data_IF_736029537339
#
_entry.id   IF_736029537339
#
_cell.length_a   1.000
_cell.length_b   1.000
_cell.length_c   1.000
_cell.angle_alpha   90.00
_cell.angle_beta   90.00
_cell.angle_gamma   90.00
#
_symmetry.space_group_name_H-M   'P 1'
#
loop_
_entity.id
_entity.type
_entity.pdbx_description
1 polymer ?
#
# COMPACT_ATOMS: atom_id res chain seq x y z
N UNK A 1 -10.36 -6.51 -23.09
CA UNK A 1 -10.29 -7.89 -24.03
C UNK A 1 -9.89 -7.47 -24.99
N UNK A 2 -8.25 -8.28 -25.07
CA UNK A 2 -7.52 -8.34 -26.14
C UNK A 2 -7.67 -10.01 -26.59
N UNK A 3 -7.69 -9.66 -28.51
CA UNK A 3 -7.70 -11.10 -29.08
C UNK A 3 -7.08 -10.53 -30.05
N UNK A 4 -6.02 -11.67 -30.07
CA UNK A 4 -4.51 -11.26 -31.37
C UNK A 4 -4.88 -12.77 -32.25
N UNK A 5 -4.62 -13.14 -33.63
CA UNK A 5 -4.45 -14.28 -34.07
C UNK A 5 -3.23 -14.75 -33.37
N UNK A 6 -2.00 -14.22 -33.83
CA UNK A 6 -0.96 -14.96 -33.67
C UNK A 6 -0.28 -15.64 -32.12
N UNK A 7 -0.98 -15.25 -30.91
CA UNK A 7 -0.70 -15.97 -29.75
C UNK A 7 -1.99 -16.91 -29.50
N UNK A 8 -2.56 -17.46 -30.16
CA UNK A 8 -3.36 -18.69 -30.51
C UNK A 8 -4.13 -18.73 -29.27
N UNK A 9 -4.44 -17.67 -28.35
CA UNK A 9 -5.38 -17.81 -27.26
C UNK A 9 -6.05 -16.13 -26.95
N UNK A 10 -6.72 -16.39 -26.25
CA UNK A 10 -7.79 -15.03 -25.34
C UNK A 10 -7.19 -14.37 -24.16
N UNK A 11 -6.60 -13.41 -23.95
CA UNK A 11 -6.27 -13.05 -22.63
C UNK A 11 -7.21 -11.87 -22.19
N UNK A 12 -7.44 -12.47 -20.62
CA UNK A 12 -8.05 -11.43 -19.86
C UNK A 12 -7.29 -10.41 -19.12
N UNK A 13 -7.49 -9.27 -19.69
CA UNK A 13 -6.81 -7.81 -19.04
C UNK A 13 -7.35 -7.49 -18.14
N UNK A 14 -8.60 -7.41 -18.24
CA UNK A 14 -9.43 -7.29 -16.55
C UNK A 14 -10.88 -7.24 -16.23
N UNK A 15 -10.98 -7.88 -14.87
CA UNK A 15 -11.92 -8.33 -14.63
C UNK A 15 -12.40 -7.16 -13.75
N UNK A 16 -14.09 -7.34 -13.49
CA UNK A 16 -14.58 -6.67 -12.33
C UNK A 16 -16.21 -7.05 -12.22
N UNK A 17 -16.87 -7.30 -10.68
CA UNK A 17 -18.01 -7.65 -10.35
C UNK A 17 -18.94 -6.38 -10.99
N UNK A 18 -19.73 -6.69 -11.52
CA UNK A 18 -21.22 -5.48 -11.72
C UNK A 18 -21.62 -5.73 -10.39
N UNK A 19 -21.73 -3.74 -9.72
CA UNK A 19 -22.82 -3.80 -8.95
C UNK A 19 -24.04 -4.34 -8.89
N UNK A 20 -24.97 -4.38 -7.64
CA UNK A 20 -26.59 -4.68 -7.50
C UNK A 20 -27.05 -3.96 -8.81
N UNK A 21 -26.88 -2.64 -8.39
CA UNK A 21 -27.85 -1.59 -9.56
C UNK A 21 -27.62 -1.92 -10.87
N UNK A 22 -26.44 -2.03 -11.19
CA UNK A 22 -26.46 -2.46 -12.90
C UNK A 22 -27.12 -3.67 -13.41
N UNK A 23 -27.89 -3.26 -14.83
CA UNK A 23 -28.40 -4.03 -14.95
C UNK A 23 -27.94 -5.36 -15.99
N UNK A 24 -26.73 -3.95 -16.84
CA UNK A 24 -26.05 -4.38 -18.59
C UNK A 24 -25.01 -3.63 -18.73
N UNK A 25 -24.08 -3.67 -19.65
CA UNK A 25 -23.30 -3.03 -20.67
C UNK A 25 -23.70 -2.78 -21.54
N UNK A 26 -23.49 -1.18 -21.72
CA UNK A 26 -24.18 -0.66 -22.89
C UNK A 26 -23.11 -0.16 -23.78
N UNK A 27 -21.89 -0.18 -23.51
CA UNK A 27 -20.81 -0.41 -24.27
C UNK A 27 -19.55 0.17 -23.99
N UNK A 28 -18.49 0.23 -24.64
CA UNK A 28 -17.17 0.71 -24.38
C UNK A 28 -16.31 2.00 -25.32
N UNK A 29 -15.69 2.53 -24.91
CA UNK A 29 -15.25 3.66 -25.43
C UNK A 29 -13.77 4.33 -24.57
N UNK A 30 -12.76 3.57 -24.93
CA UNK A 30 -11.65 4.05 -24.30
C UNK A 30 -11.61 5.68 -23.91
N UNK A 31 -11.64 6.22 -22.42
CA UNK A 31 -11.04 5.02 -21.25
C UNK A 31 -12.53 4.45 -20.60
N UNK A 32 -13.48 4.49 -21.06
CA UNK A 32 -14.87 4.02 -19.96
C UNK A 32 -15.60 3.00 -20.52
N UNK A 33 -16.06 2.38 -19.48
CA UNK A 33 -17.32 1.20 -19.85
C UNK A 33 -18.49 2.12 -19.57
N UNK A 34 -19.16 2.15 -20.42
CA UNK A 34 -21.09 2.50 -20.20
C UNK A 34 -22.01 1.50 -19.70
N UNK A 35 -22.23 1.65 -18.51
CA UNK A 35 -22.87 0.32 -17.70
C UNK A 35 -24.36 0.97 -17.72
N UNK A 36 -25.63 0.32 -18.08
CA UNK A 36 -27.08 1.01 -17.59
C UNK A 36 -27.62 0.30 -16.01
N UNK A 37 -27.97 1.01 -15.45
CA UNK A 37 -28.46 0.95 -14.19
C UNK A 37 -30.32 0.46 -14.52
N UNK A 38 -30.20 -0.66 -13.35
CA UNK A 38 -31.80 -0.66 -13.19
C UNK A 38 -32.48 -0.01 -12.98
N UNK A 39 -33.72 0.25 -13.73
CA UNK A 39 -35.13 1.29 -13.46
C UNK A 39 -35.31 1.80 -11.60
N UNK A 40 -35.48 0.41 -11.00
CA UNK A 40 -35.83 1.00 -9.44
C UNK A 40 -34.59 1.50 -8.96
N UNK A 41 -34.01 1.62 -9.35
CA UNK A 41 -32.32 2.40 -8.74
C UNK A 41 -32.04 3.48 -9.19
N UNK A 42 -32.67 4.02 -10.89
CA UNK A 42 -32.60 5.22 -11.17
C UNK A 42 -33.54 6.36 -10.35
N UNK A 43 -34.81 6.00 -9.55
CA UNK A 43 -35.43 6.72 -9.44
C UNK A 43 -34.96 6.76 -7.42
N UNK A 44 -34.52 5.97 -7.33
CA UNK A 44 -33.95 5.87 -5.60
C UNK A 44 -32.96 6.30 -5.23
N UNK A 45 -31.89 6.47 -6.52
CA UNK A 45 -30.12 7.09 -6.04
C UNK A 45 -29.61 8.08 -6.39
N UNK A 46 -30.03 8.08 -7.80
CA UNK A 46 -29.40 8.62 -8.65
C UNK A 46 -29.72 9.59 -10.30
N UNK A 47 -31.26 9.14 -10.67
CA UNK A 47 -31.80 9.71 -11.56
C UNK A 47 -30.55 9.40 -12.88
N UNK A 48 -29.48 8.88 -12.53
CA UNK A 48 -28.49 8.82 -14.14
C UNK A 48 -29.12 7.15 -14.56
N UNK A 49 -29.71 6.97 -15.99
CA UNK A 49 -29.61 5.89 -16.14
C UNK A 49 -28.21 5.31 -16.71
N UNK A 50 -27.44 5.99 -17.29
CA UNK A 50 -26.56 5.27 -17.39
C UNK A 50 -25.15 5.67 -16.95
N UNK A 51 -24.24 4.93 -16.14
CA UNK A 51 -23.03 5.13 -15.36
C UNK A 51 -21.60 4.86 -16.03
N UNK A 52 -20.89 5.46 -15.96
CA UNK A 52 -19.71 5.39 -16.69
C UNK A 52 -18.52 5.26 -15.39
N UNK A 53 -18.31 3.91 -15.54
CA UNK A 53 -16.87 3.34 -15.28
C UNK A 53 -15.77 3.36 -15.94
N UNK A 54 -14.18 3.82 -15.16
CA UNK A 54 -12.84 4.09 -15.82
C UNK A 54 -12.70 2.99 -15.79
N UNK A 55 -11.45 2.88 -16.78
CA UNK A 55 -11.09 1.11 -17.05
C UNK A 55 -10.10 1.12 -16.45
N UNK A 56 -9.44 0.33 -15.06
CA UNK A 56 -8.58 -0.24 -14.60
C UNK A 56 -7.51 0.80 -14.74
N UNK A 57 -7.18 0.49 -16.16
CA UNK A 57 -5.29 0.95 -16.62
C UNK A 57 -5.45 2.60 -16.66
N UNK A 58 -6.86 3.09 -16.94
CA UNK A 58 -6.90 4.92 -17.25
C UNK A 58 -7.49 5.61 -16.01
N UNK A 59 -7.70 4.71 -15.08
CA UNK A 59 -7.67 5.85 -13.77
C UNK A 59 -6.96 7.10 -13.78
N UNK A 60 -7.04 8.19 -13.71
CA UNK A 60 -6.49 9.52 -13.46
C UNK A 60 -5.78 9.88 -14.93
N UNK A 61 -6.33 8.89 -15.80
CA UNK A 61 -6.14 10.00 -17.81
C UNK A 61 -7.09 10.05 -18.28
N UNK A 62 -8.42 9.95 -17.63
CA UNK A 62 -9.33 10.63 -18.54
C UNK A 62 -9.89 11.16 -19.35
N UNK A 63 -8.97 12.63 -18.95
CA UNK A 63 -9.18 13.87 -19.74
C UNK A 63 -7.48 14.07 -20.15
N UNK A 64 -6.97 12.51 -20.30
CA UNK A 64 -5.49 13.19 -21.32
C UNK A 64 -5.87 12.59 -22.71
N UNK A 65 -4.92 13.73 -23.59
CA UNK A 65 -5.32 13.69 -25.30
C UNK A 65 -5.62 12.22 -25.69
N UNK A 66 -6.12 12.12 -26.90
CA UNK A 66 -6.08 10.62 -27.19
C UNK A 66 -4.82 9.63 -27.88
N UNK A 67 -3.78 10.38 -27.87
CA UNK A 67 -2.43 9.65 -28.21
C UNK A 67 -2.08 9.27 -26.83
N UNK A 68 -2.11 9.69 -25.99
CA UNK A 68 -2.14 9.06 -24.82
C UNK A 68 -2.43 8.05 -24.31
N UNK A 69 -3.82 8.23 -23.96
CA UNK A 69 -4.76 6.79 -24.38
C UNK A 69 -4.52 6.04 -25.50
N UNK A 70 -4.49 5.94 -26.72
CA UNK A 70 -3.80 5.16 -27.44
C UNK A 70 -2.53 4.33 -27.40
N UNK A 71 -1.53 4.95 -26.63
CA UNK A 71 -0.27 4.62 -26.20
C UNK A 71 -0.49 3.80 -25.18
N UNK A 72 -1.40 4.03 -24.26
CA UNK A 72 -1.46 3.50 -22.54
C UNK A 72 -1.98 2.34 -23.03
N UNK A 73 -3.09 1.77 -24.28
CA UNK A 73 -4.06 0.75 -24.92
C UNK A 73 -2.80 0.09 -25.79
N UNK A 74 -2.07 -0.03 -26.21
CA UNK A 74 -0.78 -0.13 -27.05
C UNK A 74 0.09 -1.04 -25.64
N UNK A 75 0.24 0.17 -24.91
CA UNK A 75 0.98 -0.69 -23.68
C UNK A 75 0.29 -1.95 -22.82
N UNK A 76 -0.82 -1.74 -22.82
CA UNK A 76 -1.54 -3.01 -21.96
C UNK A 76 -1.64 -3.83 -22.70
N UNK A 77 -1.76 -3.83 -24.01
CA UNK A 77 -2.01 -4.83 -25.25
C UNK A 77 -0.40 -5.62 -25.19
N UNK A 78 0.52 -4.71 -25.42
CA UNK A 78 1.70 -5.40 -25.47
C UNK A 78 2.12 -6.23 -23.89
N UNK A 79 2.22 -5.85 -23.15
CA UNK A 79 2.21 -6.48 -21.66
C UNK A 79 1.37 -7.71 -21.46
N UNK A 80 -0.17 -7.68 -21.84
CA UNK A 80 -0.97 -9.17 -22.15
C UNK A 80 -0.20 -10.23 -22.79
N UNK A 81 0.36 -9.71 -23.83
CA UNK A 81 0.77 -10.52 -24.72
C UNK A 81 2.95 -10.98 -24.18
N UNK A 82 2.74 -10.58 -23.56
CA UNK A 82 4.38 -10.73 -22.74
C UNK A 82 5.36 -10.11 -23.97
N UNK A 83 5.21 -9.28 -24.53
CA UNK A 83 6.21 -8.40 -25.77
C UNK A 83 6.90 -6.78 -24.85
N UNK A 84 7.25 -6.87 -23.74
CA UNK A 84 7.70 -6.29 -23.15
C UNK A 84 8.53 -5.14 -24.21
N UNK A 85 9.50 -5.11 -25.26
CA UNK A 85 9.86 -4.66 -25.91
C UNK A 85 9.10 -3.08 -26.71
N UNK A 86 8.17 -4.35 -27.14
CA UNK A 86 6.73 -2.98 -28.04
C UNK A 86 6.08 -2.31 -26.78
N UNK A 87 5.59 -3.08 -25.69
CA UNK A 87 5.11 -1.95 -24.52
C UNK A 87 6.09 -0.72 -24.34
N UNK A 88 7.16 -1.27 -23.68
CA UNK A 88 8.16 0.47 -23.74
C UNK A 88 8.17 1.55 -24.84
N UNK A 89 7.74 0.46 -26.13
CA UNK A 89 7.90 1.59 -27.31
C UNK A 89 6.52 2.70 -27.32
N UNK A 90 5.50 1.72 -26.87
CA UNK A 90 4.07 2.27 -26.88
C UNK A 90 3.93 3.45 -25.86
N UNK A 91 4.73 3.31 -24.57
CA UNK A 91 4.73 4.26 -23.78
C UNK A 91 5.56 5.03 -23.64
N UNK A 92 6.31 5.19 -24.45
CA UNK A 92 7.85 6.02 -24.39
C UNK A 92 7.49 8.01 -24.65
N UNK A 93 6.16 7.64 -25.24
CA UNK A 93 5.49 9.33 -25.77
C UNK A 93 5.36 10.08 -24.61
N UNK A 94 4.87 9.21 -23.25
CA UNK A 94 4.34 9.63 -22.08
C UNK A 94 5.47 10.29 -20.83
N UNK A 95 5.26 11.37 -20.63
CA UNK A 95 6.34 11.93 -19.97
C UNK A 95 5.95 12.65 -18.78
N UNK A 96 4.29 12.63 -18.33
CA UNK A 96 3.83 13.53 -17.69
C UNK A 96 3.70 12.20 -15.91
N UNK A 97 4.97 12.72 -15.16
CA UNK A 97 4.97 12.01 -13.78
C UNK A 97 3.65 11.91 -13.21
N UNK A 98 2.84 12.68 -13.01
CA UNK A 98 1.79 12.48 -12.82
C UNK A 98 0.90 11.18 -13.35
N UNK A 99 0.91 10.74 -14.46
CA UNK A 99 0.45 9.84 -15.08
C UNK A 99 0.97 8.58 -15.19
N UNK A 100 2.41 8.40 -14.19
CA UNK A 100 2.96 7.32 -14.09
C UNK A 100 3.19 6.92 -12.18
N UNK A 101 2.83 8.43 -11.49
CA UNK A 101 1.98 8.02 -10.38
C UNK A 101 0.93 7.10 -10.41
N UNK A 102 -0.19 7.72 -11.12
CA UNK A 102 -1.70 7.02 -11.16
C UNK A 102 -1.01 5.73 -12.17
N UNK A 103 -0.35 5.71 -12.84
CA UNK A 103 -0.20 3.76 -13.33
C UNK A 103 0.71 2.73 -12.10
N UNK A 104 1.31 3.87 -11.29
CA UNK A 104 1.69 3.07 -10.01
C UNK A 104 0.78 3.11 -8.77
N UNK A 105 -0.18 3.85 -8.73
CA UNK A 105 -1.33 3.81 -7.68
C UNK A 105 -1.89 2.07 -8.20
N UNK A 106 -2.22 2.42 -9.53
CA UNK A 106 -3.04 1.12 -10.09
C UNK A 106 -1.92 -0.27 -10.04
N UNK A 107 -0.82 -0.55 -10.54
CA UNK A 107 -0.19 -1.71 -10.66
C UNK A 107 -0.25 -2.42 -8.70
N UNK A 108 -0.43 -1.54 -7.79
CA UNK A 108 -0.60 -1.87 -6.43
C UNK A 108 -1.53 -2.39 -6.28
N UNK A 109 -3.00 -2.11 -6.89
CA UNK A 109 -4.47 -2.74 -6.96
C UNK A 109 -4.52 -3.83 -7.60
N UNK A 110 -3.80 -3.94 -8.67
CA UNK A 110 -3.47 -5.16 -9.97
C UNK A 110 -2.20 -6.19 -9.27
N UNK A 111 -1.15 -6.10 -8.61
CA UNK A 111 -0.62 -6.26 -8.14
C UNK A 111 0.37 -6.84 -9.30
N UNK A 112 0.16 -5.85 -10.31
CA UNK A 112 1.11 -6.45 -11.68
C UNK A 112 2.55 -5.13 -11.02
N UNK A 113 3.39 -5.69 -10.36
CA UNK A 113 4.75 -5.66 -9.52
C UNK A 113 6.02 -5.02 -10.97
N UNK A 114 5.93 -5.81 -11.81
CA UNK A 114 6.12 -6.01 -13.32
C UNK A 114 6.39 -4.33 -13.68
N UNK A 115 5.02 -4.05 -13.62
CA UNK A 115 4.79 -2.56 -14.42
C UNK A 115 5.11 -1.93 -13.06
N UNK A 116 4.86 -1.45 -12.21
CA UNK A 116 5.68 -0.72 -10.95
C UNK A 116 6.90 -0.22 -11.08
N UNK A 117 7.37 -1.10 -11.57
CA UNK A 117 8.99 -0.82 -11.15
C UNK A 117 9.36 0.20 -12.30
N UNK A 118 9.14 -0.19 -14.01
CA UNK A 118 8.88 0.71 -14.37
C UNK A 118 8.49 2.24 -14.90
N UNK A 119 6.89 2.27 -13.42
CA UNK A 119 6.62 3.31 -13.02
C UNK A 119 7.18 4.28 -12.26
N UNK A 120 8.08 3.85 -11.14
CA UNK A 120 8.98 4.43 -10.34
C UNK A 120 10.23 4.61 -11.23
N UNK A 121 10.71 3.82 -12.03
CA UNK A 121 11.75 4.28 -12.75
C UNK A 121 11.68 5.69 -13.81
N UNK A 122 10.33 6.12 -14.40
CA UNK A 122 9.68 6.87 -15.39
C UNK A 122 9.24 7.77 -14.12
N UNK A 123 9.07 8.07 -12.86
CA UNK A 123 8.93 9.14 -12.12
C UNK A 123 10.18 9.13 -11.26
N UNK A 124 11.75 8.95 -11.85
CA UNK A 124 12.55 8.85 -10.70
C UNK A 124 12.74 8.20 -9.18
N UNK A 125 11.87 8.01 -9.28
CA UNK A 125 11.05 7.53 -7.50
C UNK A 125 12.30 6.13 -7.02
N UNK A 126 13.54 6.92 -7.05
CA UNK A 126 14.53 6.11 -6.64
C UNK A 126 14.56 4.47 -5.29
N UNK A 127 14.44 5.37 -4.48
CA UNK A 127 13.59 4.77 -3.02
C UNK A 127 12.57 3.68 -3.02
N UNK A 128 11.69 4.06 -3.89
CA UNK A 128 10.58 2.72 -4.14
C UNK A 128 11.15 1.70 -5.62
N UNK A 129 11.92 2.31 -6.50
CA UNK A 129 12.70 1.19 -7.27
C UNK A 129 13.31 0.02 -5.90
N UNK A 130 14.62 0.87 -5.99
CA UNK A 130 15.07 0.09 -4.79
C UNK A 130 13.91 -0.85 -3.84
N UNK A 131 12.76 -0.08 -3.19
CA UNK A 131 12.08 -0.91 -1.99
C UNK A 131 11.48 -2.27 -2.90
N UNK A 132 11.11 -2.00 -4.27
CA UNK A 132 10.88 -3.10 -5.14
C UNK A 132 12.16 -4.40 -5.51
N UNK A 133 13.04 -4.16 -5.88
CA UNK A 133 13.88 -5.44 -5.92
C UNK A 133 14.53 -6.03 -4.82
N UNK A 134 14.57 -5.20 -3.75
CA UNK A 134 14.74 -5.63 -1.77
C UNK A 134 13.56 -6.42 -1.14
N UNK A 135 12.58 -6.04 -1.54
CA UNK A 135 11.01 -6.44 -1.03
C UNK A 135 10.65 -8.01 -1.44
N UNK A 136 12.13 -8.68 -1.88
CA UNK A 136 11.70 -10.29 -1.91
C UNK A 136 11.83 -10.94 -0.90
N UNK A 137 12.68 -10.98 0.26
CA UNK A 137 12.67 -11.79 1.44
C UNK A 137 12.10 -10.86 2.58
N UNK A 138 11.46 -11.57 3.26
CA UNK A 138 11.63 -11.46 4.52
C UNK A 138 13.00 -11.93 5.76
N UNK A 139 12.79 -11.18 7.05
CA UNK A 139 13.82 -11.15 7.94
C UNK A 139 13.90 -12.93 7.70
N UNK A 140 13.29 -13.63 7.92
CA UNK A 140 13.73 -15.51 7.89
C UNK A 140 14.19 -15.71 6.77
N UNK A 141 14.70 -15.02 5.64
CA UNK A 141 15.22 -15.54 4.47
C UNK A 141 13.67 -16.03 3.43
N UNK A 142 12.65 -16.13 3.64
CA UNK A 142 11.16 -16.38 3.01
C UNK A 142 10.87 -15.25 2.30
N UNK A 143 10.60 -15.64 0.88
CA UNK A 143 9.89 -14.86 -0.12
C UNK A 143 8.81 -14.18 0.67
N UNK A 144 8.55 -13.44 0.41
CA UNK A 144 6.78 -12.42 0.67
C UNK A 144 5.78 -12.51 -0.55
N UNK A 145 4.75 -12.94 0.31
CA UNK A 145 3.86 -12.70 -0.60
C UNK A 145 3.38 -11.51 -1.56
N UNK A 146 2.93 -12.13 -2.14
CA UNK A 146 2.34 -10.99 -3.55
C UNK A 146 2.03 -9.84 -3.09
N UNK A 147 0.52 -10.15 -2.25
CA UNK A 147 0.40 -8.70 -1.28
C UNK A 147 0.91 -8.11 -0.87
N UNK A 148 1.79 -8.77 0.62
CA UNK A 148 2.87 -7.77 1.13
C UNK A 148 3.72 -7.59 0.65
N UNK A 149 4.10 -7.72 -1.07
CA UNK A 149 5.11 -6.98 -1.42
C UNK A 149 4.36 -5.68 -2.24
N UNK A 150 3.14 -5.75 -2.84
CA UNK A 150 2.29 -4.76 -3.25
C UNK A 150 1.76 -4.01 -2.27
N UNK A 151 1.69 -3.92 -0.88
CA UNK A 151 1.61 -3.26 0.51
C UNK A 151 2.80 -2.23 0.65
N UNK A 152 3.48 -2.95 0.53
CA UNK A 152 5.34 -1.97 0.41
C UNK A 152 5.74 -1.37 -0.65
N UNK A 153 5.05 -1.67 -1.52
CA UNK A 153 4.71 -0.51 -2.86
C UNK A 153 3.54 0.66 -2.70
N UNK A 154 2.47 0.36 -2.18
CA UNK A 154 1.45 1.03 -1.18
C UNK A 154 1.85 1.98 -0.84
N UNK A 155 2.68 1.66 0.53
CA UNK A 155 3.66 3.02 1.53
C UNK A 155 4.20 3.75 0.72
N UNK A 156 4.98 2.74 -0.41
CA UNK A 156 5.86 4.01 -1.46
C UNK A 156 5.39 4.84 -2.20
N UNK A 157 4.27 4.47 -2.40
CA UNK A 157 3.19 5.60 -3.21
C UNK A 157 2.30 6.63 -2.29
N UNK A 158 2.18 6.62 -0.99
CA UNK A 158 1.31 7.09 0.08
C UNK A 158 -0.08 6.14 0.38
N UNK A 159 0.22 4.94 -0.41
CA UNK A 159 -1.37 4.66 -0.02
C UNK A 159 -1.94 3.61 0.76
N UNK A 160 -1.44 4.53 2.41
CA UNK A 160 -1.43 3.83 3.56
C UNK A 160 -2.59 2.98 3.48
N UNK A 161 -3.39 3.10 3.40
CA UNK A 161 -4.82 2.42 3.61
C UNK A 161 -5.10 0.76 2.81
N UNK A 162 -4.30 1.11 1.71
CA UNK A 162 -4.36 -0.29 0.49
C UNK A 162 -2.96 -0.87 1.25
N UNK A 163 -2.12 -0.29 1.84
CA UNK A 163 -1.22 -0.97 2.27
C UNK A 163 -1.38 -1.98 3.77
N UNK A 164 -2.35 -1.02 4.44
CA UNK A 164 -3.21 -1.74 5.43
C UNK A 164 -4.21 -2.87 5.05
N UNK A 165 -4.79 -3.17 4.00
CA UNK A 165 -5.46 -4.03 3.45
C UNK A 165 -5.20 -5.16 3.00
N UNK A 166 -4.07 -5.08 2.30
CA UNK A 166 -2.97 -6.12 1.68
C UNK A 166 -2.26 -6.62 3.03
N UNK A 167 -1.78 -5.93 4.11
CA UNK A 167 -1.21 -6.84 4.86
C UNK A 167 -2.06 -7.88 5.40
N UNK A 168 -3.64 -6.98 6.23
CA UNK A 168 -4.13 -7.56 6.64
C UNK A 168 -4.77 -9.10 6.14
N UNK A 169 -4.76 -8.84 4.80
CA UNK A 169 -4.86 -10.05 3.85
C UNK A 169 -4.49 -10.90 3.71
N UNK A 170 -2.80 -10.71 3.54
CA UNK A 170 -1.72 -11.76 3.51
C UNK A 170 -1.12 -12.22 4.94
N UNK A 171 -1.91 -11.74 5.92
CA UNK A 171 -1.82 -12.11 7.73
C UNK A 171 0.16 -11.29 7.75
N UNK A 172 0.24 -10.20 7.40
CA UNK A 172 1.77 -9.77 7.86
C UNK A 172 1.75 -8.67 8.59
N UNK A 173 1.17 -9.14 9.97
CA UNK A 173 0.80 -8.19 11.23
C UNK A 173 1.77 -7.67 11.73
N UNK A 174 3.51 -8.30 11.21
CA UNK A 174 4.77 -7.66 11.18
C UNK A 174 4.88 -6.59 10.98
N UNK A 175 4.33 -6.50 9.77
CA UNK A 175 4.69 -5.47 8.58
C UNK A 175 3.21 -3.99 9.15
N UNK A 176 2.13 -4.70 9.30
CA UNK A 176 0.91 -4.09 9.80
C UNK A 176 1.11 -3.27 10.75
N UNK A 177 2.19 -3.60 11.84
CA UNK A 177 2.39 -3.25 13.35
C UNK A 177 3.70 -1.74 12.75
N UNK A 178 4.43 -2.19 11.96
CA UNK A 178 5.80 -0.98 11.19
C UNK A 178 5.30 0.06 11.09
N UNK A 179 3.96 -0.23 10.07
CA UNK A 179 3.05 0.83 9.65
C UNK A 179 2.57 1.93 10.69
N UNK A 180 1.68 1.06 11.18
CA UNK A 180 0.52 2.05 12.76
C UNK A 180 2.39 2.64 13.44
N UNK A 181 2.89 2.18 14.22
CA UNK A 181 4.40 2.63 14.74
C UNK A 181 4.67 3.63 13.65
N UNK A 182 5.45 3.90 12.56
CA UNK A 182 5.38 4.90 11.46
C UNK A 182 4.36 6.12 11.13
N UNK A 183 2.85 5.98 11.79
CA UNK A 183 1.72 6.82 11.31
C UNK A 183 1.60 7.24 12.91
N UNK A 184 2.33 7.01 14.17
CA UNK A 184 1.88 7.42 15.20
C UNK A 184 0.74 6.91 15.74
N UNK A 185 0.18 5.83 14.99
CA UNK A 185 -0.79 5.12 15.86
C UNK A 185 -0.40 4.06 16.68
N UNK A 186 -0.29 3.78 17.77
CA UNK A 186 0.60 3.52 19.16
C UNK A 186 -0.29 2.47 19.49
N UNK A 187 -1.77 3.25 19.49
CA UNK A 187 -2.92 1.93 20.66
C UNK A 187 -2.79 0.93 19.29
N UNK A 188 -2.77 1.19 18.13
CA UNK A 188 -3.90 0.04 17.57
C UNK A 188 -1.61 -0.92 17.27
N UNK A 189 -0.95 -0.03 16.89
CA UNK A 189 0.47 -0.76 17.10
C UNK A 189 0.67 -2.10 18.39
N UNK A 190 0.53 -1.36 19.45
CA UNK A 190 0.45 -2.21 20.83
C UNK A 190 -0.71 -3.51 20.86
N UNK A 191 -1.89 -3.02 20.23
CA UNK A 191 -3.07 -4.32 20.20
C UNK A 191 -2.70 -5.00 19.33
N UNK A 192 -2.23 -4.96 18.03
CA UNK A 192 -2.00 -5.88 17.13
C UNK A 192 -0.74 -6.66 17.70
N UNK A 193 0.45 -6.22 18.37
CA UNK A 193 1.88 -6.75 19.08
C UNK A 193 0.73 -7.82 19.78
N UNK A 194 0.05 -6.96 21.15
CA UNK A 194 -0.53 -8.01 21.75
C UNK A 194 -1.52 -9.20 21.54
N UNK A 195 -2.47 -9.34 20.16
CA UNK A 195 -3.34 -9.96 19.48
C UNK A 195 -2.41 -10.59 18.73
N UNK A 196 -1.79 -10.43 17.90
CA UNK A 196 -1.43 -11.50 16.68
C UNK A 196 0.09 -11.22 16.63
N UNK A 197 0.57 -10.02 16.87
CA UNK A 197 2.34 -10.11 16.10
C UNK A 197 2.84 -10.12 17.80
N UNK A 198 2.70 -11.35 18.75
CA UNK A 198 2.80 -11.01 19.82
C UNK A 198 4.91 -11.32 20.17
N UNK A 199 5.37 -11.75 19.11
CA UNK A 199 6.80 -11.49 19.32
C UNK A 199 7.39 -10.01 19.08
N UNK A 200 6.59 -9.44 18.27
CA UNK A 200 7.31 -7.98 18.41
C UNK A 200 6.77 -6.92 19.50
N UNK A 201 5.80 -7.67 20.89
CA UNK A 201 5.43 -7.16 21.65
C UNK A 201 6.28 -6.29 22.39
N UNK A 202 7.66 -6.74 23.23
CA UNK A 202 8.57 -6.09 23.52
C UNK A 202 9.06 -4.92 23.25
N UNK A 203 9.39 -5.07 21.74
CA UNK A 203 9.81 -4.20 20.63
C UNK A 203 9.10 -2.99 19.99
N UNK A 204 7.87 -3.52 20.65
CA UNK A 204 6.64 -2.15 20.07
C UNK A 204 6.47 -1.77 21.59
N UNK A 205 6.32 -2.16 22.13
CA UNK A 205 6.31 -1.53 23.78
C UNK A 205 7.72 -0.33 24.16
N UNK A 206 9.18 -0.92 23.87
CA UNK A 206 10.18 -0.12 23.70
C UNK A 206 9.93 1.00 22.84
N UNK A 207 9.67 0.86 21.60
CA UNK A 207 9.16 1.97 20.50
C UNK A 207 8.65 3.11 20.87
N UNK A 208 7.21 2.72 21.72
CA UNK A 208 6.97 3.44 22.00
C UNK A 208 7.28 3.96 23.64
N UNK A 209 7.89 3.17 24.59
CA UNK A 209 8.45 4.25 25.29
C UNK A 209 9.29 5.34 24.77
N UNK A 210 9.87 4.79 23.64
CA UNK A 210 10.96 5.90 23.80
C UNK A 210 10.43 7.36 22.55
N UNK A 211 9.43 7.32 22.29
CA UNK A 211 8.26 8.20 21.83
C UNK A 211 7.47 9.22 22.55
N UNK A 212 7.49 8.34 23.86
CA UNK A 212 6.83 8.92 25.14
C UNK A 212 7.80 10.14 25.48
N UNK A 213 8.98 9.44 25.53
CA UNK A 213 10.18 10.03 25.59
C UNK A 213 10.47 11.31 25.58
N UNK A 214 10.25 11.03 24.32
CA UNK A 214 10.77 12.46 23.06
C UNK A 214 9.36 13.43 23.29
N UNK A 215 8.56 12.99 23.73
CA UNK A 215 7.22 13.87 23.75
C UNK A 215 7.08 14.66 25.50
N UNK A 216 8.22 14.23 26.24
CA UNK A 216 8.31 14.76 27.57
C UNK A 216 7.51 13.73 28.63
N UNK A 217 6.82 12.87 28.08
CA UNK A 217 6.09 12.13 29.12
C UNK A 217 7.01 11.22 29.51
N UNK A 218 7.70 11.18 30.62
CA UNK A 218 8.98 10.44 31.28
C UNK A 218 7.31 9.60 32.22
N UNK A 219 6.44 9.55 33.23
CA UNK A 219 6.02 8.04 33.71
C UNK A 219 5.17 7.43 32.69
N UNK A 220 4.70 7.97 31.55
CA UNK A 220 4.24 6.87 30.54
C UNK A 220 5.80 6.21 29.73
N UNK A 221 6.93 6.56 29.77
CA UNK A 221 8.10 5.96 29.19
C UNK A 221 8.92 4.92 30.03
N UNK A 222 8.72 5.07 31.33
CA UNK A 222 8.94 4.04 32.04
C UNK A 222 8.12 2.99 32.25
N UNK A 223 6.70 3.20 32.70
CA UNK A 223 6.02 2.31 32.55
C UNK A 223 6.04 1.14 31.05
N UNK A 224 6.63 1.71 29.84
CA UNK A 224 6.32 0.91 28.69
C UNK A 224 8.16 0.69 28.86
N UNK A 225 8.88 0.88 29.07
CA UNK A 225 10.14 0.27 29.65
C UNK A 225 9.87 -0.52 30.14
N UNK A 226 9.51 -0.97 31.30
CA UNK A 226 9.79 -2.11 32.29
C UNK A 226 8.63 -2.89 31.24
N UNK A 227 7.63 -2.67 30.57
CA UNK A 227 6.60 -3.48 29.80
C UNK A 227 8.17 -4.23 28.46
N UNK A 228 8.59 -3.05 27.93
CA UNK A 228 9.39 -3.93 27.52
C UNK A 228 10.73 -4.74 27.91
N UNK A 229 11.07 -4.47 29.21
CA UNK A 229 12.07 -5.46 30.23
C UNK A 229 13.39 -5.04 30.10
N UNK A 230 13.68 -3.02 30.01
CA UNK A 230 14.77 -2.36 29.03
C UNK A 230 14.30 -1.00 30.48
N UNK A 231 13.57 -1.30 31.27
CA UNK A 231 13.78 -0.21 32.24
C UNK A 231 15.26 -0.10 33.02
N UNK A 232 16.27 -1.10 33.28
CA UNK A 232 17.26 -1.26 33.81
C UNK A 232 18.27 -0.51 33.33
N UNK A 233 18.34 -0.24 31.84
CA UNK A 233 19.69 0.65 31.29
C UNK A 233 18.44 1.70 30.85
N UNK A 234 17.48 1.93 30.07
CA UNK A 234 16.68 2.75 29.79
C UNK A 234 15.99 4.11 31.01
N UNK A 235 15.57 3.95 31.94
CA UNK A 235 15.21 4.64 32.92
C UNK A 235 16.44 5.57 33.89
N UNK A 236 17.66 4.48 34.14
CA UNK A 236 18.79 5.61 34.62
C UNK A 236 19.19 6.51 33.38
N UNK A 237 19.36 5.96 32.54
CA UNK A 237 19.66 7.18 30.85
C UNK A 237 18.84 8.38 30.91
N UNK A 238 17.27 7.59 30.52
CA UNK A 238 16.32 8.86 30.23
C UNK A 238 16.38 9.93 31.49
N UNK A 239 16.49 9.47 32.78
CA UNK A 239 16.57 10.65 34.04
C UNK A 239 18.15 10.90 34.46
N UNK A 240 19.12 10.84 33.57
CA UNK A 240 20.75 10.99 33.96
C UNK A 240 20.35 12.51 34.46
N UNK A 241 19.80 13.42 34.35
CA UNK A 241 20.01 14.78 34.12
C UNK A 241 19.40 15.01 35.79
N UNK A 242 18.55 14.40 36.17
CA UNK A 242 17.52 14.02 37.37
C UNK A 242 17.75 13.10 38.20
N UNK A 243 18.67 13.42 39.46
CA UNK A 243 19.42 11.84 40.04
C UNK A 243 18.23 11.74 41.37
N UNK A 244 17.12 12.67 41.34
CA UNK A 244 16.33 12.82 42.54
C UNK A 244 15.15 12.05 42.19
N UNK A 245 14.70 12.40 40.80
CA UNK A 245 13.77 11.15 40.11
C UNK A 245 14.28 9.55 39.79
N UNK A 246 15.22 9.72 39.47
CA UNK A 246 15.81 8.13 40.13
C UNK A 246 15.94 7.18 40.85
N UNK A 247 17.03 8.32 41.99
CA UNK A 247 16.65 8.00 43.11
C UNK A 247 14.92 6.96 44.00
N UNK A 248 14.26 8.23 43.48
CA UNK A 248 12.79 7.67 43.50
C UNK A 248 12.25 6.58 43.12
N UNK A 249 12.55 6.81 41.75
CA UNK A 249 12.21 5.48 40.92
C UNK A 249 12.87 4.39 41.54
N UNK A 250 14.37 4.17 41.75
CA UNK A 250 15.20 3.37 42.05
C UNK A 250 14.39 2.36 43.73
N UNK A 251 14.00 3.12 44.36
CA UNK A 251 13.30 2.83 45.79
C UNK A 251 12.60 2.51 45.47
N UNK A 252 11.20 2.95 44.75
CA UNK A 252 9.81 2.38 44.45
C UNK A 252 9.71 1.01 43.44
N UNK A 253 10.77 0.76 42.84
CA UNK A 253 10.92 -0.34 41.86
C UNK A 253 11.74 -1.22 42.80
N UNK A 254 11.18 -2.49 43.01
CA UNK A 254 11.77 -3.82 43.53
C UNK A 254 12.64 -4.89 42.89
N UNK A 255 13.75 -3.48 41.99
CA UNK A 255 14.63 -4.39 41.38
C UNK A 255 15.93 -4.32 41.88
N UNK A 256 16.21 -5.38 42.18
CA UNK A 256 17.66 -5.83 43.40
C UNK A 256 18.53 -5.26 42.69
#
# INVERSE_FOLDING_TARGET
MFATADSGGLVVQDFFPLDNDISRLLGVQTPFFYLLTKPECVESKSGKMVKQRVMRDFVGLEAKDKSVRDAMMNFSYFLCIGNMDEAFKAIKTIKSETVWENMAKMCVKSKRLDVAAVCLGNMGHARGARCLREMSVDSGGKQLPLDARAGVLALQLGMVDEAERLFRACGRFDLLNKVYQGSNRWAEALDTAADVDRIHLRTTSFNYARHLEAQGDISGAINYFEKSDTQRFEVPRMLFDDPAALEAYVVQSKDP
#
